data_IF_976983970335
#
_entry.id   IF_976983970335
#
_cell.length_a   1.000
_cell.length_b   1.000
_cell.length_c   1.000
_cell.angle_alpha   90.00
_cell.angle_beta   90.00
_cell.angle_gamma   90.00
#
_symmetry.space_group_name_H-M   'P 1'
#
loop_
_entity.id
_entity.type
_entity.pdbx_description
1 polymer ?
#
# COMPACT_ATOMS: atom_id res chain seq x y z
N UNK A 1 -49.10 52.40 24.58
CA UNK A 1 -47.55 52.18 25.56
C UNK A 1 -47.24 51.42 26.96
N UNK A 2 -47.27 50.54 26.52
CA UNK A 2 -46.13 50.10 27.77
C UNK A 2 -45.68 48.43 27.63
N UNK A 3 -43.86 48.55 27.47
CA UNK A 3 -43.36 47.40 27.31
C UNK A 3 -43.18 47.01 27.99
N UNK A 4 -43.29 45.65 28.39
CA UNK A 4 -42.54 44.60 29.77
C UNK A 4 -42.07 43.60 29.16
N UNK A 5 -40.92 43.94 29.68
CA UNK A 5 -39.39 43.02 28.75
C UNK A 5 -38.40 41.69 29.67
N UNK A 6 -38.77 40.27 28.96
CA UNK A 6 -38.62 39.83 29.61
C UNK A 6 -37.22 38.90 28.27
N UNK A 7 -35.94 39.19 28.93
CA UNK A 7 -35.14 38.12 28.02
C UNK A 7 -34.89 37.28 28.60
N UNK A 8 -35.42 35.78 27.24
CA UNK A 8 -34.92 34.56 27.50
C UNK A 8 -33.63 34.45 26.29
N UNK A 9 -32.92 34.15 27.00
CA UNK A 9 -31.53 33.56 25.99
C UNK A 9 -32.03 32.00 25.72
N UNK A 10 -31.91 31.98 24.66
CA UNK A 10 -32.04 30.66 23.80
C UNK A 10 -30.42 30.22 22.95
N UNK A 11 -29.83 29.33 23.60
CA UNK A 11 -28.66 28.72 23.02
C UNK A 11 -28.54 28.67 21.65
N UNK A 12 -27.79 29.25 20.66
CA UNK A 12 -27.02 28.72 19.56
C UNK A 12 -26.98 27.34 19.81
N UNK A 13 -27.71 26.46 18.82
CA UNK A 13 -27.08 24.76 18.52
C UNK A 13 -26.28 25.28 17.04
N UNK A 14 -25.12 25.17 17.01
CA UNK A 14 -24.47 25.23 15.41
C UNK A 14 -24.10 23.76 15.53
N UNK A 15 -24.80 22.82 15.28
CA UNK A 15 -24.95 21.43 14.76
C UNK A 15 -23.71 21.46 13.94
N UNK A 16 -22.32 21.59 13.57
CA UNK A 16 -21.40 20.78 12.97
C UNK A 16 -21.37 19.35 12.16
N UNK A 17 -22.51 19.63 11.10
CA UNK A 17 -23.04 18.07 10.56
C UNK A 17 -21.30 17.58 10.20
N UNK A 18 -20.76 16.65 11.20
CA UNK A 18 -19.41 15.95 10.56
C UNK A 18 -19.45 15.27 9.26
N UNK A 19 -18.42 15.78 8.29
CA UNK A 19 -18.09 14.99 7.51
C UNK A 19 -17.35 13.86 7.64
N UNK A 20 -18.61 12.69 7.98
CA UNK A 20 -18.30 11.17 7.72
C UNK A 20 -16.80 11.37 6.95
N UNK A 21 -15.60 11.27 6.54
CA UNK A 21 -14.76 10.37 6.61
C UNK A 21 -14.85 9.24 6.84
N UNK A 22 -15.31 8.54 5.53
CA UNK A 22 -15.17 7.31 5.43
C UNK A 22 -13.90 6.88 5.47
N UNK A 23 -13.59 6.41 6.88
CA UNK A 23 -11.75 5.58 6.81
C UNK A 23 -12.16 3.92 5.91
N UNK A 24 -11.14 4.18 5.26
CA UNK A 24 -11.00 3.19 3.98
C UNK A 24 -10.25 2.20 5.31
N UNK A 25 -10.70 1.05 5.84
CA UNK A 25 -10.11 -0.10 6.31
C UNK A 25 -9.34 -0.40 5.75
N UNK A 26 -8.53 0.20 5.39
CA UNK A 26 -6.73 -0.24 4.64
C UNK A 26 -6.92 -1.85 5.36
N UNK A 27 -6.06 -2.75 4.44
CA UNK A 27 -6.08 -4.03 4.54
C UNK A 27 -7.48 -4.90 5.35
N UNK A 28 -8.75 -4.19 5.10
CA UNK A 28 -9.85 -5.38 4.98
C UNK A 28 -10.05 -6.60 4.75
N UNK A 29 -9.03 -6.32 3.27
CA UNK A 29 -9.80 -7.62 2.85
C UNK A 29 -8.34 -8.96 3.34
N UNK A 30 -8.97 -10.09 3.43
CA UNK A 30 -8.73 -11.29 3.53
C UNK A 30 -7.03 -11.50 3.63
N UNK A 31 -6.04 -12.16 4.52
CA UNK A 31 -4.88 -12.56 3.96
C UNK A 31 -5.08 -13.42 2.76
N UNK A 32 -3.81 -13.56 1.78
CA UNK A 32 -3.38 -14.33 0.43
C UNK A 32 -3.38 -15.92 1.31
N UNK A 33 -3.57 -16.73 0.24
CA UNK A 33 -3.40 -18.57 0.96
C UNK A 33 -1.64 -18.35 1.55
N UNK A 34 -1.26 -18.00 0.15
CA UNK A 34 0.09 -17.86 0.10
C UNK A 34 1.09 -17.34 -0.96
N UNK A 35 1.29 -16.22 -0.38
CA UNK A 35 2.21 -14.48 -0.59
C UNK A 35 3.37 -15.45 -1.64
N UNK A 36 4.20 -16.48 -1.45
CA UNK A 36 4.98 -16.90 -2.43
C UNK A 36 3.76 -17.47 -4.03
N UNK A 37 3.35 -17.51 -4.08
CA UNK A 37 2.15 -17.90 -5.03
C UNK A 37 1.74 -16.32 -5.82
N UNK A 38 1.49 -16.12 -5.18
CA UNK A 38 0.75 -14.06 -5.84
C UNK A 38 1.94 -13.60 -6.21
N UNK A 39 3.65 -13.42 -5.43
CA UNK A 39 4.82 -12.61 -5.94
C UNK A 39 5.62 -13.04 -6.52
N UNK A 40 5.77 -14.38 -6.81
CA UNK A 40 6.95 -14.69 -7.03
C UNK A 40 6.72 -14.73 -8.60
N UNK A 41 7.72 -14.58 -9.50
CA UNK A 41 7.97 -13.87 -10.88
C UNK A 41 7.38 -12.60 -11.07
N UNK A 42 6.58 -11.62 -10.51
CA UNK A 42 5.92 -10.56 -10.82
C UNK A 42 7.09 -9.34 -10.42
N UNK A 43 6.81 -7.99 -10.61
CA UNK A 43 6.80 -7.09 -10.27
C UNK A 43 5.36 -6.31 -9.49
N UNK A 44 6.09 -5.74 -8.37
CA UNK A 44 4.90 -5.17 -7.41
C UNK A 44 4.77 -3.53 -7.99
N UNK A 45 3.86 -2.61 -7.82
CA UNK A 45 3.99 -1.76 -8.10
C UNK A 45 2.84 -0.65 -7.05
N UNK A 46 3.76 -0.31 -6.15
CA UNK A 46 3.46 0.46 -5.08
C UNK A 46 3.39 1.79 -5.47
N UNK A 47 1.97 2.45 -5.25
CA UNK A 47 1.92 3.96 -4.81
C UNK A 47 1.36 3.94 -3.15
N UNK A 48 2.19 4.56 -2.72
CA UNK A 48 1.90 5.55 -1.21
C UNK A 48 1.12 6.59 -1.13
N UNK A 49 -0.80 6.37 -0.71
CA UNK A 49 -1.32 7.03 -0.97
C UNK A 49 -1.25 8.52 0.08
N UNK A 50 0.03 7.99 0.65
CA UNK A 50 -0.55 9.45 1.59
C UNK A 50 0.79 10.49 1.26
N UNK A 51 1.77 10.06 0.71
CA UNK A 51 2.82 10.56 0.44
C UNK A 51 3.08 11.47 -1.21
N UNK A 52 2.41 10.38 -2.39
CA UNK A 52 2.16 9.99 -3.85
C UNK A 52 3.94 9.45 -3.77
N UNK A 53 4.15 9.09 -3.31
CA UNK A 53 5.53 8.07 -3.86
C UNK A 53 5.64 6.39 -4.10
N UNK A 54 6.06 6.29 -5.20
CA UNK A 54 6.02 5.36 -6.34
C UNK A 54 7.24 4.52 -6.23
N UNK A 55 7.37 3.30 -6.10
CA UNK A 55 8.07 2.28 -6.43
C UNK A 55 8.02 1.57 -6.85
N UNK A 56 9.14 0.43 -7.38
CA UNK A 56 8.24 -1.00 -7.90
C UNK A 56 9.90 -2.32 -8.05
N UNK A 57 9.20 -3.31 -7.68
CA UNK A 57 10.15 -4.26 -7.31
C UNK A 57 9.91 -5.38 -7.85
N UNK A 58 10.64 -6.55 -8.63
CA UNK A 58 10.45 -7.22 -9.05
C UNK A 58 10.77 -8.53 -8.23
N UNK A 59 10.47 -9.43 -8.08
CA UNK A 59 10.17 -10.59 -7.10
C UNK A 59 10.79 -12.20 -7.51
N UNK A 60 12.16 -12.01 -7.89
CA UNK A 60 12.73 -12.70 -8.60
C UNK A 60 12.23 -14.49 -7.90
N UNK A 61 12.26 -15.18 -8.94
CA UNK A 61 11.89 -16.78 -8.59
C UNK A 61 13.05 -17.42 -7.13
N UNK A 62 14.50 -16.45 -7.64
CA UNK A 62 15.80 -17.07 -6.30
C UNK A 62 15.57 -16.40 -4.97
N UNK A 63 14.70 -15.44 -5.13
CA UNK A 63 14.78 -14.78 -3.67
C UNK A 63 15.09 -13.35 -3.32
N UNK A 64 15.46 -12.94 -4.86
CA UNK A 64 16.09 -11.87 -5.02
C UNK A 64 15.08 -10.33 -5.23
N UNK A 65 15.15 -9.05 -4.88
CA UNK A 65 14.57 -8.06 -4.95
C UNK A 65 15.30 -7.25 -6.14
N UNK A 66 14.56 -6.94 -7.19
CA UNK A 66 15.26 -5.94 -8.26
C UNK A 66 14.20 -4.84 -8.40
N UNK A 67 14.68 -3.56 -8.53
CA UNK A 67 14.50 -2.77 -8.73
C UNK A 67 14.39 -2.53 -10.77
N UNK A 68 13.50 -2.48 -11.08
CA UNK A 68 13.21 -2.52 -12.48
C UNK A 68 14.22 -1.19 -13.20
N UNK A 69 13.72 0.04 -12.44
CA UNK A 69 14.34 1.51 -12.71
C UNK A 69 13.82 1.47 -14.47
N UNK A 70 14.70 1.79 -15.49
CA UNK A 70 14.67 1.40 -16.70
C UNK A 70 14.83 0.20 -17.59
N UNK A 71 15.03 -0.57 -16.69
CA UNK A 71 14.92 -2.04 -17.68
C UNK A 71 16.37 -2.59 -18.01
N UNK A 72 16.96 -3.76 -17.57
CA UNK A 72 18.21 -4.07 -17.68
C UNK A 72 19.28 -4.03 -18.56
N UNK A 73 18.88 -3.71 -19.82
CA UNK A 73 19.23 -3.28 -20.72
C UNK A 73 19.60 -1.70 -20.52
N UNK A 74 19.04 -0.89 -20.27
CA UNK A 74 19.44 0.79 -19.96
C UNK A 74 20.70 1.11 -19.76
N UNK A 75 21.68 2.13 -20.72
CA UNK A 75 22.58 2.15 -20.57
C UNK A 75 22.88 3.31 -19.44
N UNK A 76 22.13 4.28 -18.87
CA UNK A 76 22.20 4.99 -18.14
C UNK A 76 21.59 4.58 -16.26
N UNK A 77 20.39 3.80 -16.22
CA UNK A 77 19.92 3.37 -15.47
C UNK A 77 19.34 2.06 -15.67
N UNK A 78 20.19 0.80 -15.50
CA UNK A 78 20.14 -0.53 -15.56
C UNK A 78 19.16 -0.99 -14.28
N UNK A 79 18.08 -1.91 -14.28
CA UNK A 79 17.58 -2.86 -13.18
C UNK A 79 19.06 -3.38 -12.37
N UNK A 80 18.91 -3.11 -10.95
CA UNK A 80 19.55 -3.50 -9.74
C UNK A 80 18.86 -4.31 -8.56
N UNK A 81 19.86 -5.27 -8.69
CA UNK A 81 19.53 -6.13 -7.01
C UNK A 81 19.12 -4.95 -5.73
N UNK A 82 18.52 -4.83 -5.16
CA UNK A 82 18.35 -3.69 -3.70
C UNK A 82 17.67 -4.14 -2.57
N UNK A 83 17.62 -5.76 -2.54
CA UNK A 83 17.91 -6.76 -1.61
C UNK A 83 16.85 -8.12 -1.72
N UNK A 84 16.45 -9.21 -0.91
CA UNK A 84 16.42 -9.95 -0.97
C UNK A 84 14.16 -10.07 -0.48
N UNK A 85 13.97 -11.31 -0.47
CA UNK A 85 11.94 -11.53 -0.16
C UNK A 85 12.28 -13.09 -0.17
N UNK A 86 11.68 -13.27 1.34
CA UNK A 86 11.28 -14.46 1.43
C UNK A 86 10.07 -14.78 2.05
N UNK A 87 9.13 -15.43 2.38
CA UNK A 87 7.06 -15.83 2.86
C UNK A 87 7.41 -17.47 3.09
N UNK A 88 6.26 -16.48 4.21
CA UNK A 88 5.74 -17.93 5.24
C UNK A 88 4.38 -17.49 5.43
N UNK A 89 3.33 -18.64 4.84
CA UNK A 89 1.94 -18.25 4.16
C UNK A 89 1.73 -17.12 3.62
N UNK A 90 0.70 -16.50 4.07
CA UNK A 90 0.48 -14.43 4.13
C UNK A 90 1.55 -13.79 3.63
N UNK A 91 2.41 -13.58 4.36
CA UNK A 91 3.61 -12.60 4.71
C UNK A 91 4.46 -12.93 3.95
N UNK A 92 5.21 -11.66 3.60
CA UNK A 92 6.24 -11.62 3.39
C UNK A 92 7.32 -10.52 4.07
N UNK A 93 8.59 -11.13 4.01
CA UNK A 93 9.62 -10.51 4.63
C UNK A 93 10.99 -9.71 3.31
N UNK A 94 10.83 -8.65 3.55
CA UNK A 94 12.39 -7.79 2.51
C UNK A 94 12.48 -7.47 3.47
N UNK A 95 13.85 -7.33 2.99
CA UNK A 95 15.26 -7.47 3.61
C UNK A 95 16.35 -6.43 2.40
N UNK A 96 16.86 -5.28 2.73
CA UNK A 96 17.69 -4.22 2.45
C UNK A 96 18.57 -3.95 3.09
N UNK A 97 19.80 -4.51 3.07
CA UNK A 97 21.16 -4.63 3.43
C UNK A 97 20.60 -5.61 4.84
N UNK A 98 21.16 -4.94 6.00
CA UNK A 98 20.84 -5.26 7.31
C UNK A 98 19.14 -5.12 7.60
N UNK A 99 18.36 -4.02 7.39
CA UNK A 99 17.13 -3.61 7.49
C UNK A 99 16.27 -4.79 6.75
N UNK A 100 14.79 -5.09 7.78
CA UNK A 100 13.87 -6.03 7.46
C UNK A 100 12.60 -5.71 7.46
N UNK A 101 12.01 -5.93 6.54
CA UNK A 101 10.19 -5.05 6.92
C UNK A 101 9.22 -6.28 5.96
N UNK A 102 8.61 -7.00 7.20
CA UNK A 102 7.54 -7.41 6.99
C UNK A 102 5.90 -7.02 7.12
N UNK A 103 5.36 -7.91 5.68
CA UNK A 103 3.97 -7.16 5.42
C UNK A 103 3.46 -8.58 5.49
N UNK A 104 2.02 -8.86 5.33
CA UNK A 104 0.71 -9.57 5.15
C UNK A 104 0.38 -9.33 4.16
N UNK A 105 0.67 -10.12 2.71
CA UNK A 105 -0.26 -9.57 1.62
C UNK A 105 -1.69 -9.75 2.06
N UNK A 106 -2.62 -9.09 1.19
CA UNK A 106 -4.32 -9.50 1.76
C UNK A 106 -4.40 -8.74 0.20
N UNK A 107 -6.09 -9.08 0.13
CA UNK A 107 -6.90 -9.21 -1.24
C UNK A 107 -6.42 -10.52 -2.66
N UNK A 108 -6.70 -10.40 -3.33
CA UNK A 108 -6.87 -10.74 -4.45
C UNK A 108 -6.51 -10.09 -5.83
N UNK A 109 -6.33 -10.97 -7.25
CA UNK A 109 -6.34 -10.20 -8.70
C UNK A 109 -8.17 -9.45 -8.83
N UNK A 110 -9.04 -9.63 -8.88
CA UNK A 110 -10.07 -8.95 -8.63
C UNK A 110 -10.41 -7.79 -7.61
N UNK A 111 -10.28 -7.54 -6.34
CA UNK A 111 -9.80 -6.82 -5.79
C UNK A 111 -8.59 -5.80 -5.83
N UNK A 112 -7.82 -6.22 -5.92
CA UNK A 112 -6.35 -5.69 -5.85
C UNK A 112 -5.78 -6.33 -4.36
N UNK A 113 -4.24 -5.94 -4.32
CA UNK A 113 -3.70 -6.45 -3.47
C UNK A 113 -3.32 -5.15 -2.60
N UNK A 114 -2.92 -6.08 -1.12
CA UNK A 114 -2.03 -5.12 -0.20
C UNK A 114 -1.16 -5.37 0.59
N UNK A 115 -0.26 -4.71 0.87
CA UNK A 115 0.85 -4.98 1.94
C UNK A 115 0.35 -4.53 3.08
N UNK A 116 -0.02 -5.50 4.62
CA UNK A 116 -0.17 -5.10 5.51
C UNK A 116 0.58 -4.96 6.79
N UNK A 117 1.12 -4.01 7.08
CA UNK A 117 1.79 -3.86 8.41
C UNK A 117 1.91 -2.72 9.38
N UNK A 118 4.04 -2.53 9.69
CA UNK A 118 3.65 -1.44 10.46
C UNK A 118 3.85 -0.28 9.81
N UNK A 119 3.07 -0.20 8.29
CA UNK A 119 2.76 0.97 7.38
C UNK A 119 1.88 -0.13 6.30
N UNK A 120 0.54 0.78 5.86
CA UNK A 120 0.05 -0.37 4.59
C UNK A 120 -0.04 0.30 3.48
N UNK A 121 0.20 -0.27 2.32
CA UNK A 121 0.42 -0.04 1.15
C UNK A 121 -1.25 -0.60 0.57
N UNK A 122 -1.99 0.22 -0.06
CA UNK A 122 -3.13 -0.58 -0.52
C UNK A 122 -3.14 -0.07 -2.58
N UNK A 123 -3.96 -1.01 -3.09
CA UNK A 123 -3.56 -1.05 -3.98
C UNK A 123 -2.72 -1.19 -4.85
N UNK A 124 -2.08 -1.95 -4.58
CA UNK A 124 -0.74 -2.82 -4.95
C UNK A 124 -1.28 -3.50 -6.24
N UNK A 125 -0.68 -3.45 -7.54
CA UNK A 125 -0.78 -3.75 -8.49
C UNK A 125 0.62 -4.65 -8.79
N UNK A 126 0.33 -6.18 -9.43
CA UNK A 126 1.00 -7.07 -9.68
C UNK A 126 1.03 -7.39 -11.05
N UNK A 127 2.51 -6.87 -11.80
CA UNK A 127 3.11 -7.12 -13.39
C UNK A 127 3.07 -8.79 -13.45
N UNK A 128 3.46 -9.63 -14.22
CA UNK A 128 3.72 -10.83 -14.65
C UNK A 128 5.40 -10.66 -15.23
N UNK A 129 6.65 -11.09 -14.62
CA UNK A 129 7.83 -10.97 -15.13
C UNK A 129 8.50 -9.33 -14.83
N UNK A 130 9.41 -9.07 -15.27
CA UNK A 130 10.22 -8.32 -14.86
C UNK A 130 9.81 -6.96 -15.96
N UNK A 131 9.07 -6.26 -15.69
CA UNK A 131 8.74 -5.09 -16.54
C UNK A 131 8.06 -3.76 -15.73
N UNK A 132 7.99 -2.39 -16.37
CA UNK A 132 7.75 -1.63 -15.59
C UNK A 132 6.43 -1.29 -15.16
N UNK A 133 6.62 -0.37 -14.29
CA UNK A 133 5.17 0.08 -14.20
C UNK A 133 4.15 0.93 -14.74
N UNK A 134 2.81 0.91 -15.07
CA UNK A 134 2.15 2.24 -15.82
C UNK A 134 2.26 3.45 -15.19
#
# INVERSE_FOLDING_TARGET
>A
MKLSTHIALLFTALSLGGLAFTASADCASPPVGDAATVLRGKTICVTDSSTGEKWQEYHAPSGALIDYKKGPSDPVDPSKTVGSWSTSGAQVTYTYGQASYSYTVTGDATSGYSLCGAKNFTNVTLLSGQQPCP
#
